data_IF_807997579501
#
_entry.id   IF_807997579501
#
_cell.length_a   1.000
_cell.length_b   1.000
_cell.length_c   1.000
_cell.angle_alpha   90.00
_cell.angle_beta   90.00
_cell.angle_gamma   90.00
#
_symmetry.space_group_name_H-M   'P 1'
#
loop_
_entity.id
_entity.type
_entity.pdbx_description
1 polymer ?
#
# COMPACT_ATOMS: atom_id res chain seq x y z
N UNK A 1 -9.58 -13.97 4.46
CA UNK A 1 -9.79 -14.04 2.80
C UNK A 1 -8.69 -15.07 2.05
N UNK A 2 -8.50 -15.55 1.57
CA UNK A 2 -7.86 -16.44 0.74
C UNK A 2 -7.32 -15.69 -0.11
N UNK A 3 -6.53 -15.15 -1.09
CA UNK A 3 -5.83 -15.17 -2.32
C UNK A 3 -6.13 -16.17 -3.29
N UNK A 4 -6.44 -16.14 -4.64
CA UNK A 4 -5.75 -16.65 -5.42
C UNK A 4 -4.73 -16.67 -6.03
N UNK A 5 -3.80 -17.45 -6.35
CA UNK A 5 -2.36 -17.92 -6.97
C UNK A 5 -2.89 -18.46 -8.33
N UNK A 6 -2.68 -17.18 -9.26
CA UNK A 6 -2.49 -15.93 -9.54
C UNK A 6 -3.21 -15.00 -9.27
N UNK A 7 -3.35 -14.35 -8.67
CA UNK A 7 -4.13 -13.01 -8.08
C UNK A 7 -5.11 -13.05 -8.67
N UNK A 8 -6.71 -12.83 -7.99
CA UNK A 8 -7.79 -12.14 -9.11
C UNK A 8 -8.53 -10.85 -8.95
N UNK A 9 -8.79 -9.83 -9.89
CA UNK A 9 -9.50 -9.01 -9.11
C UNK A 9 -10.61 -8.80 -8.24
N UNK A 10 -11.12 -10.38 -8.05
CA UNK A 10 -11.86 -10.29 -6.59
C UNK A 10 -11.21 -10.16 -5.74
N UNK A 11 -9.96 -10.74 -5.62
CA UNK A 11 -9.03 -10.67 -3.64
C UNK A 11 -8.99 -9.28 -3.19
N UNK A 12 -9.13 -8.43 -4.52
CA UNK A 12 -8.95 -6.94 -3.37
C UNK A 12 -9.94 -6.63 -2.65
N UNK A 13 -9.89 -5.85 -2.09
CA UNK A 13 -11.01 -5.00 -1.34
C UNK A 13 -11.68 -4.25 -2.13
N UNK A 14 -12.30 -3.04 -2.36
CA UNK A 14 -12.81 -2.45 -2.85
C UNK A 14 -11.64 -0.86 -3.13
N UNK A 15 -11.40 -0.25 -3.80
CA UNK A 15 -9.88 0.92 -3.92
C UNK A 15 -9.88 1.13 -2.87
N UNK A 16 -10.93 2.49 -2.57
CA UNK A 16 -11.36 3.39 -1.25
C UNK A 16 -10.90 2.66 0.20
N UNK A 17 -11.13 1.24 0.01
CA UNK A 17 -10.74 0.15 1.39
C UNK A 17 -8.93 -0.26 1.56
N UNK A 18 -8.44 -0.04 0.10
CA UNK A 18 -7.34 -1.06 0.25
C UNK A 18 -6.79 0.67 0.11
N UNK A 19 -6.82 1.78 -0.71
CA UNK A 19 -6.74 3.18 0.13
C UNK A 19 -5.68 3.56 1.37
N UNK A 20 -7.38 3.39 1.83
CA UNK A 20 -7.83 3.85 3.32
C UNK A 20 -6.41 2.93 4.32
N UNK A 21 -6.09 1.85 4.30
CA UNK A 21 -5.55 0.96 4.88
C UNK A 21 -4.02 1.50 4.74
N UNK A 22 -3.69 1.17 3.33
CA UNK A 22 -2.44 1.82 2.73
C UNK A 22 -1.91 2.73 3.23
N UNK A 23 -2.91 4.21 3.43
CA UNK A 23 -2.47 5.23 3.48
C UNK A 23 -2.34 5.36 4.88
N UNK A 24 -2.58 4.24 5.98
CA UNK A 24 -2.84 4.20 7.60
C UNK A 24 -1.55 4.03 7.64
N UNK A 25 -0.85 2.91 7.03
CA UNK A 25 -0.01 2.54 7.28
C UNK A 25 1.12 3.32 7.16
N UNK A 26 1.10 4.42 5.91
CA UNK A 26 2.29 5.50 5.50
C UNK A 26 2.00 6.12 6.65
N UNK A 27 0.88 6.79 7.38
CA UNK A 27 0.63 7.68 8.22
C UNK A 27 1.55 7.36 9.75
N UNK A 28 1.32 5.97 10.15
CA UNK A 28 1.48 5.59 11.34
C UNK A 28 3.42 5.51 10.99
N UNK A 29 4.10 4.88 9.77
CA UNK A 29 5.44 4.62 9.88
C UNK A 29 5.94 6.26 9.62
N UNK A 30 5.20 7.11 8.85
CA UNK A 30 5.69 8.68 8.90
C UNK A 30 6.28 9.53 10.44
N UNK A 31 4.87 8.62 10.91
CA UNK A 31 5.39 8.97 12.76
C UNK A 31 6.26 8.23 13.42
N UNK A 32 7.05 6.78 12.96
CA UNK A 32 8.30 6.66 13.48
C UNK A 32 7.89 5.27 13.58
N UNK A 33 8.92 4.24 13.23
CA UNK A 33 8.49 3.06 12.76
C UNK A 33 9.38 2.22 11.87
N UNK A 34 9.19 1.09 11.08
CA UNK A 34 9.44 0.77 10.32
C UNK A 34 9.74 1.84 8.98
N UNK A 35 10.04 2.07 7.47
CA UNK A 35 10.02 2.62 6.90
C UNK A 35 9.86 2.16 5.33
N UNK A 36 8.66 0.92 5.11
CA UNK A 36 8.40 0.29 3.72
C UNK A 36 7.18 1.03 3.36
N UNK A 37 6.31 1.57 4.08
CA UNK A 37 5.45 2.45 3.80
C UNK A 37 5.74 3.92 3.91
N UNK A 38 5.83 4.23 2.24
CA UNK A 38 5.99 5.73 2.51
C UNK A 38 5.01 6.53 1.27
N UNK A 39 4.24 7.83 1.86
CA UNK A 39 3.52 8.13 0.83
C UNK A 39 4.33 9.56 0.49
N UNK A 40 4.75 9.48 -0.83
CA UNK A 40 4.99 10.74 -2.02
C UNK A 40 4.40 10.92 -2.61
N UNK A 41 3.79 12.38 -3.11
CA UNK A 41 3.59 12.47 -4.98
C UNK A 41 2.34 11.88 -5.33
N UNK A 42 1.13 11.51 -4.51
CA UNK A 42 0.38 11.15 -4.80
C UNK A 42 0.03 9.52 -4.55
N UNK A 43 1.34 8.74 -4.08
CA UNK A 43 1.31 7.44 -4.46
C UNK A 43 1.62 6.97 -2.91
N UNK A 44 1.08 6.08 -2.37
CA UNK A 44 1.57 4.90 -1.71
C UNK A 44 2.44 3.75 -2.14
N UNK A 45 3.56 3.86 -1.73
CA UNK A 45 4.83 2.90 -2.12
C UNK A 45 4.90 2.17 -0.97
N UNK A 46 5.31 0.45 -1.18
CA UNK A 46 5.91 -0.54 -0.21
C UNK A 46 6.37 -0.76 -0.81
N UNK A 47 7.81 -0.74 0.19
CA UNK A 47 9.27 -1.77 -0.24
C UNK A 47 9.94 -2.19 1.02
N UNK A 48 9.92 -3.25 0.86
CA UNK A 48 10.64 -4.22 1.99
C UNK A 48 12.03 -4.51 2.18
N UNK A 49 12.75 -3.71 0.71
CA UNK A 49 13.92 -3.85 0.67
C UNK A 49 14.62 -5.26 0.23
N UNK A 50 14.01 -6.57 0.18
CA UNK A 50 14.21 -7.24 -0.40
C UNK A 50 13.65 -7.74 -1.70
N UNK A 51 13.05 -6.84 -2.40
CA UNK A 51 13.35 -6.86 -3.90
C UNK A 51 11.32 -7.16 -3.87
N UNK A 52 10.43 -6.73 -2.87
CA UNK A 52 9.30 -6.79 -3.34
C UNK A 52 8.27 -5.71 -2.43
N UNK A 53 8.00 -5.12 -3.56
CA UNK A 53 7.47 -3.80 -3.48
C UNK A 53 6.09 -3.43 -4.69
N UNK A 54 5.68 -2.66 -4.27
CA UNK A 54 4.42 -2.03 -4.62
C UNK A 54 3.83 -0.35 -4.49
N UNK A 55 3.50 -0.19 -5.55
CA UNK A 55 2.72 1.26 -5.30
C UNK A 55 1.32 1.38 -6.00
N UNK A 56 0.32 2.23 -4.71
CA UNK A 56 -0.66 2.46 -5.23
C UNK A 56 -1.41 3.60 -5.20
N UNK A 57 -1.72 3.75 -6.47
CA UNK A 57 -2.28 5.25 -6.97
C UNK A 57 -3.60 5.84 -6.86
N UNK A 58 -3.83 7.15 -6.61
CA UNK A 58 -5.02 7.77 -6.96
C UNK A 58 -5.37 8.16 -7.99
N UNK A 59 -6.07 7.93 -9.24
CA UNK A 59 -5.99 8.83 -9.99
C UNK A 59 -7.71 9.84 -10.77
N UNK A 60 -7.47 10.39 -11.49
CA UNK A 60 -8.65 11.34 -12.28
C UNK A 60 -9.79 10.56 -12.47
N UNK A 61 -10.71 11.21 -12.04
CA UNK A 61 -12.21 10.70 -12.64
C UNK A 61 -12.75 9.14 -11.09
N UNK A 62 -12.15 9.08 -10.42
CA UNK A 62 -11.91 8.04 -9.11
C UNK A 62 -11.78 6.68 -9.99
N UNK A 63 -10.53 6.71 -10.49
CA UNK A 63 -9.76 5.67 -11.21
C UNK A 63 -8.77 4.86 -10.02
N UNK A 64 -8.29 4.31 -9.71
CA UNK A 64 -7.01 4.09 -9.39
C UNK A 64 -6.48 2.83 -10.10
N UNK A 65 -5.13 2.55 -9.41
CA UNK A 65 -3.83 1.81 -10.04
C UNK A 65 -3.29 1.31 -8.92
N UNK A 66 -2.63 0.10 -9.29
CA UNK A 66 -1.81 -1.07 -7.91
C UNK A 66 -0.86 -2.00 -9.23
N UNK A 67 -0.04 -1.46 -8.55
CA UNK A 67 1.09 -2.25 -9.86
C UNK A 67 2.40 -3.00 -8.55
N UNK A 68 3.20 -3.19 -8.79
CA UNK A 68 4.53 -4.38 -8.05
C UNK A 68 4.77 -5.06 -8.53
N UNK A 69 5.83 -5.62 -8.19
CA UNK A 69 6.86 -6.65 -8.09
C UNK A 69 7.26 -7.78 -6.91
N UNK A 70 7.11 -8.69 -6.66
CA UNK A 70 8.03 -9.97 -5.66
C UNK A 70 9.29 -10.37 -6.70
N UNK A 71 10.08 -10.01 -6.03
CA UNK A 71 11.58 -10.69 -6.96
C UNK A 71 11.47 -12.23 -7.09
N UNK A 72 10.44 -13.18 -6.43
CA UNK A 72 10.13 -14.74 -6.61
C UNK A 72 9.39 -15.11 -7.55
N UNK A 73 8.30 -14.15 -7.81
CA UNK A 73 7.14 -14.26 -8.13
C UNK A 73 7.08 -13.73 -10.10
N UNK A 74 8.09 -12.80 -10.49
CA UNK A 74 8.72 -11.65 -11.56
C UNK A 74 8.65 -12.59 -12.77
N UNK A 75 9.15 -13.74 -12.80
CA UNK A 75 10.15 -14.84 -13.87
C UNK A 75 9.28 -14.18 -15.32
N UNK A 76 7.69 -13.98 -15.48
CA UNK A 76 7.21 -14.16 -16.33
C UNK A 76 7.19 -12.82 -17.24
N UNK A 77 8.05 -11.83 -16.15
CA UNK A 77 8.18 -10.48 -16.90
C UNK A 77 9.16 -10.90 -18.28
N UNK A 78 9.94 -11.75 -18.36
CA UNK A 78 10.94 -12.34 -19.32
C UNK A 78 9.80 -13.23 -20.41
N UNK A 79 8.95 -13.81 -20.37
CA UNK A 79 8.22 -14.25 -21.49
C UNK A 79 7.84 -13.82 -22.60
N UNK A 80 9.00 -14.33 -23.70
CA UNK A 80 8.46 -13.77 -25.09
C UNK A 80 6.80 -13.89 -25.76
N UNK A 81 7.17 -12.18 -25.62
CA UNK A 81 5.61 -11.63 -26.06
C UNK A 81 4.19 -11.76 -25.00
N UNK A 82 4.41 -11.25 -23.73
CA UNK A 82 4.30 -11.11 -23.45
C UNK A 82 4.54 -9.59 -22.41
N UNK A 83 3.35 -8.64 -22.57
CA UNK A 83 3.05 -7.55 -22.45
C UNK A 83 2.42 -6.56 -20.97
N UNK A 84 3.34 -6.37 -20.04
CA UNK A 84 3.12 -5.95 -18.83
C UNK A 84 2.09 -4.77 -19.21
N UNK A 85 2.22 -3.93 -19.94
CA UNK A 85 1.79 -2.60 -20.11
C UNK A 85 0.06 -2.42 -21.15
N UNK A 86 0.02 -4.22 -20.80
CA UNK A 86 -1.53 -4.15 -21.79
C UNK A 86 -2.84 -4.08 -20.49
N UNK A 87 -3.65 -3.09 -21.35
CA UNK A 87 -4.72 -2.41 -20.27
C UNK A 87 -5.66 -1.78 -20.94
N UNK A 88 -6.32 -0.74 -20.48
CA UNK A 88 -6.74 0.37 -20.72
C UNK A 88 -6.16 1.83 -21.33
N UNK A 89 -6.36 2.68 -21.94
CA UNK A 89 -5.89 3.77 -22.38
C UNK A 89 -5.59 4.54 -21.68
N UNK A 90 -5.92 4.86 -20.45
CA UNK A 90 -5.99 6.05 -18.88
C UNK A 90 -5.35 5.30 -18.18
N UNK A 91 -4.56 3.88 -18.58
CA UNK A 91 -3.18 4.09 -17.07
C UNK A 91 -1.99 4.53 -17.89
N UNK A 92 -1.26 4.86 -16.53
CA UNK A 92 -0.26 5.84 -17.09
C UNK A 92 1.01 5.22 -16.44
N UNK A 93 1.07 4.46 -17.71
CA UNK A 93 2.50 3.48 -17.58
C UNK A 93 4.24 4.43 -17.79
N UNK A 94 3.71 5.84 -18.18
CA UNK A 94 4.95 6.25 -18.52
C UNK A 94 5.45 6.75 -16.72
N UNK A 95 4.78 7.51 -16.07
CA UNK A 95 5.13 8.02 -14.87
C UNK A 95 5.73 6.49 -13.81
N UNK A 96 4.97 5.36 -14.13
CA UNK A 96 5.25 3.92 -13.18
C UNK A 96 6.20 3.40 -13.74
N UNK A 97 6.67 3.74 -14.85
CA UNK A 97 7.82 3.20 -15.06
C UNK A 97 9.06 3.93 -14.83
N UNK A 98 8.94 5.39 -14.73
CA UNK A 98 9.82 6.15 -14.12
C UNK A 98 10.16 6.08 -12.78
N UNK A 99 9.23 5.83 -11.81
CA UNK A 99 9.75 5.54 -10.92
C UNK A 99 10.23 4.15 -10.06
N UNK A 100 10.24 3.21 -11.35
CA UNK A 100 10.45 2.02 -10.81
C UNK A 100 11.64 1.89 -11.83
N UNK A 101 12.64 2.99 -12.38
CA UNK A 101 13.91 3.06 -13.08
C UNK A 101 13.69 2.29 -13.88
N UNK A 102 12.69 1.76 -14.94
CA UNK A 102 12.74 1.24 -16.02
C UNK A 102 12.33 -0.07 -15.94
N UNK A 103 12.11 -0.80 -14.66
CA UNK A 103 12.23 -2.11 -14.51
C UNK A 103 10.85 -1.97 -15.05
N UNK A 104 10.35 -3.43 -15.39
CA UNK A 104 8.70 -3.96 -15.82
C UNK A 104 8.59 -4.38 -14.97
N UNK A 105 7.27 -4.92 -14.19
CA UNK A 105 5.97 -4.18 -13.38
C UNK A 105 5.60 -6.01 -13.44
N UNK A 106 5.79 -6.62 -12.25
CA UNK A 106 5.50 -8.09 -12.17
C UNK A 106 4.00 -8.64 -12.28
N UNK A 107 3.12 -7.30 -11.80
CA UNK A 107 1.96 -7.21 -11.89
C UNK A 107 1.21 -6.24 -11.86
N UNK A 108 -0.07 -5.59 -12.50
CA UNK A 108 -0.85 -4.51 -12.42
C UNK A 108 -2.25 -4.75 -12.30
N UNK A 109 -3.00 -3.94 -11.29
CA UNK A 109 -4.63 -4.17 -11.29
C UNK A 109 -5.39 -2.81 -11.48
N UNK A 110 -5.78 -2.13 -11.66
CA UNK A 110 -6.85 -1.48 -12.52
C UNK A 110 -8.19 -1.22 -11.63
N UNK A 111 -8.60 0.07 -11.26
CA UNK A 111 -9.93 0.08 -10.41
C UNK A 111 -10.26 1.35 -11.71
N UNK A 112 -11.35 0.90 -12.07
CA UNK A 112 -12.32 1.67 -13.26
C UNK A 112 -13.55 2.94 -12.70
N UNK A 113 -13.20 2.81 -11.40
CA UNK A 113 -14.45 3.52 -10.25
C UNK A 113 -15.39 2.99 -9.63
N UNK A 114 -15.66 1.13 -10.02
CA UNK A 114 -16.92 0.67 -9.61
C UNK A 114 -16.07 -1.09 -9.61
N UNK A 115 -15.08 -1.38 -10.16
CA UNK A 115 -14.41 -2.80 -10.21
C UNK A 115 -12.74 -2.87 -10.21
N UNK A 116 -12.37 -3.81 -9.80
CA UNK A 116 -10.82 -4.31 -10.24
C UNK A 116 -11.01 -5.28 -10.94
N UNK A 117 -9.90 -4.46 -12.00
CA UNK A 117 -9.64 -5.89 -13.45
C UNK A 117 -8.06 -5.54 -12.89
N UNK A 118 -7.45 -6.64 -14.06
CA UNK A 118 -5.93 -6.96 -14.15
C UNK A 118 -5.45 -7.21 -15.74
N UNK A 119 -4.24 -7.10 -15.90
CA UNK A 119 -4.02 -8.24 -17.03
C UNK A 119 -4.11 -9.57 -17.18
N UNK A 120 -5.23 -9.69 -18.62
CA UNK A 120 -5.18 -11.54 -18.49
C UNK A 120 -3.75 -12.29 -18.66
N UNK A 121 -3.59 -12.79 -17.60
CA UNK A 121 -2.23 -13.71 -17.38
C UNK A 121 -2.19 -15.22 -18.54
N UNK A 122 -1.35 -14.77 -19.31
CA UNK A 122 -0.76 -16.48 -19.77
C UNK A 122 -1.18 -17.88 -18.74
N UNK A 123 -1.33 -18.54 -19.32
CA UNK A 123 -1.64 -19.99 -18.75
C UNK A 123 -0.48 -20.64 -17.78
N UNK A 124 1.33 -19.95 -18.75
CA UNK A 124 1.90 -20.01 -17.57
C UNK A 124 2.78 -19.54 -16.72
N UNK A 125 1.83 -18.34 -16.27
CA UNK A 125 1.94 -17.52 -15.54
C UNK A 125 1.27 -18.32 -13.87
N UNK A 126 1.88 -18.69 -12.73
CA UNK A 126 1.07 -19.71 -11.71
C UNK A 126 1.25 -18.52 -10.50
N UNK A 127 1.90 -17.71 -10.36
CA UNK A 127 1.87 -16.94 -9.10
C UNK A 127 2.35 -15.73 -10.13
N UNK A 128 1.71 -14.16 -9.45
CA UNK A 128 1.97 -12.86 -9.35
C UNK A 128 2.59 -12.01 -8.66
N UNK A 129 2.78 -12.96 -7.48
CA UNK A 129 3.13 -12.17 -6.12
C UNK A 129 1.76 -11.52 -5.26
N UNK A 130 0.35 -11.35 -6.06
CA UNK A 130 -0.71 -10.28 -5.02
C UNK A 130 -0.37 -10.66 -3.83
N UNK A 131 -0.51 -12.21 -3.81
CA UNK A 131 -0.80 -12.60 -2.39
C UNK A 131 0.00 -12.56 -1.32
N UNK A 132 1.31 -12.65 -1.59
CA UNK A 132 3.12 -12.79 -0.91
C UNK A 132 2.60 -10.83 -0.34
N UNK A 133 2.38 -10.11 -1.51
CA UNK A 133 2.45 -8.66 -0.92
C UNK A 133 1.61 -8.11 -0.65
N UNK A 134 0.62 -8.23 -0.61
CA UNK A 134 -1.28 -7.29 -0.24
C UNK A 134 -1.83 -8.06 0.78
N UNK A 135 -1.63 -9.14 0.88
CA UNK A 135 -2.37 -10.14 2.26
C UNK A 135 -3.03 -9.25 3.43
N UNK A 136 -1.56 -8.81 4.04
CA UNK A 136 -1.86 -8.13 5.24
C UNK A 136 -2.72 -6.65 5.06
N UNK A 137 -2.94 -6.24 3.81
CA UNK A 137 -4.17 -5.33 3.32
C UNK A 137 -5.73 -5.42 3.28
N UNK A 138 -5.73 -7.07 3.06
CA UNK A 138 -6.60 -7.45 2.89
C UNK A 138 -8.00 -7.15 4.00
N UNK A 139 -7.47 -7.50 5.18
CA UNK A 139 -8.45 -7.72 6.21
C UNK A 139 -7.67 -6.48 7.05
N UNK A 140 -8.77 -5.68 8.08
CA UNK A 140 -8.35 -4.39 8.95
C UNK A 140 -7.16 -5.70 10.45
N UNK A 141 -7.73 -7.08 10.20
CA UNK A 141 -7.31 -7.98 11.40
C UNK A 141 -5.46 -8.11 11.05
N UNK A 142 -5.25 -8.30 9.43
CA UNK A 142 -4.14 -8.86 8.60
C UNK A 142 -3.36 -7.20 8.51
N UNK A 143 -4.10 -5.85 8.65
CA UNK A 143 -3.50 -4.54 8.93
C UNK A 143 -2.66 -4.83 10.14
N UNK A 144 -3.34 -5.01 11.42
CA UNK A 144 -3.25 -4.33 12.65
C UNK A 144 -1.61 -5.66 13.00
N UNK A 145 -2.48 -6.76 12.39
CA UNK A 145 -0.79 -7.82 12.73
C UNK A 145 1.08 -7.63 12.18
N UNK A 146 0.63 -7.07 11.09
CA UNK A 146 1.79 -6.63 10.93
C UNK A 146 2.33 -5.09 11.40
N UNK A 147 1.27 -3.98 11.74
CA UNK A 147 1.89 -3.02 12.38
C UNK A 147 2.38 -3.49 13.59
N UNK A 148 1.78 -4.39 14.35
CA UNK A 148 2.49 -4.75 15.68
C UNK A 148 3.60 -5.59 15.54
N UNK A 149 3.87 -6.59 14.28
CA UNK A 149 5.22 -7.17 13.94
C UNK A 149 6.52 -6.39 14.04
N UNK A 150 5.87 -5.39 13.68
CA UNK A 150 6.80 -4.16 13.59
C UNK A 150 7.46 -3.68 14.91
N UNK A 151 6.44 -3.62 15.59
CA UNK A 151 6.82 -3.22 17.29
C UNK A 151 7.54 -4.21 18.07
N UNK A 152 7.56 -5.28 17.42
CA UNK A 152 8.34 -6.86 17.99
C UNK A 152 7.35 -7.18 18.76
N UNK A 153 5.98 -7.04 18.54
CA UNK A 153 4.64 -7.59 19.53
C UNK A 153 4.21 -8.93 18.67
N UNK A 154 4.25 -9.77 19.55
CA UNK A 154 3.73 -11.09 19.35
C UNK A 154 2.21 -11.39 20.04
N UNK A 155 1.18 -11.87 19.35
CA UNK A 155 -0.19 -12.24 20.47
C UNK A 155 -0.16 -13.02 21.63
N UNK A 156 1.26 -13.74 21.58
CA UNK A 156 1.58 -13.85 22.95
C UNK A 156 2.17 -13.24 24.14
N UNK A 157 2.53 -11.97 23.88
CA UNK A 157 2.60 -10.91 24.54
C UNK A 157 1.60 -10.17 25.34
N UNK A 158 1.78 -9.82 26.82
CA UNK A 158 0.51 -8.95 27.54
C UNK A 158 0.38 -7.82 26.54
N UNK A 159 0.80 -6.75 26.15
CA UNK A 159 1.11 -5.93 25.19
C UNK A 159 0.42 -6.19 23.89
N UNK A 160 -0.10 -6.87 23.43
CA UNK A 160 -0.64 -7.65 22.36
C UNK A 160 -1.81 -6.72 21.81
N UNK A 161 -2.68 -7.27 23.22
CA UNK A 161 -4.05 -6.41 23.39
C UNK A 161 -4.33 -4.97 23.15
N UNK A 162 -3.32 -3.93 24.25
CA UNK A 162 -3.12 -2.82 23.87
C UNK A 162 -2.69 -2.30 22.63
N UNK A 163 -1.89 -2.72 21.88
CA UNK A 163 -1.36 -2.41 20.98
C UNK A 163 -2.73 -3.03 19.35
N UNK A 164 -3.15 -3.84 19.44
CA UNK A 164 -4.17 -4.17 18.86
C UNK A 164 -5.20 -2.71 18.45
N UNK A 165 -6.12 -2.80 20.27
CA UNK A 165 -6.80 -1.46 20.08
C UNK A 165 -6.82 -0.13 19.74
N UNK A 166 -5.28 0.08 19.87
CA UNK A 166 -4.95 1.49 19.40
C UNK A 166 -5.07 1.41 17.66
N UNK A 167 -3.99 0.32 17.32
CA UNK A 167 -4.01 0.45 16.30
C UNK A 167 -5.17 -0.01 14.92
N UNK A 168 -5.70 -0.51 16.07
CA UNK A 168 -7.56 -0.91 15.08
C UNK A 168 -8.14 0.47 15.15
N UNK A 169 -7.87 1.64 15.86
CA UNK A 169 -8.88 2.61 16.19
C UNK A 169 -8.11 3.62 15.29
N UNK A 170 -6.69 3.55 15.00
CA UNK A 170 -6.58 4.49 13.57
C UNK A 170 -7.24 4.21 12.09
N UNK A 171 -7.08 2.37 12.26
CA UNK A 171 -7.65 2.08 10.87
C UNK A 171 -9.09 2.03 10.52
N UNK A 172 -10.05 1.88 11.77
CA UNK A 172 -10.77 2.36 11.58
C UNK A 172 -11.95 3.74 11.44
N UNK A 173 -10.95 4.42 12.01
CA UNK A 173 -10.60 5.45 11.30
C UNK A 173 -10.52 6.21 10.35
N UNK A 174 -9.20 5.32 9.47
CA UNK A 174 -9.32 5.27 8.28
C UNK A 174 -10.29 4.95 6.95
N UNK A 175 -10.96 3.93 7.36
CA UNK A 175 -11.63 2.87 6.64
C UNK A 175 -12.92 3.85 6.87
N UNK A 176 -13.33 4.27 8.11
CA UNK A 176 -14.46 5.39 7.65
C UNK A 176 -14.63 6.68 6.90
N UNK A 177 -13.32 6.80 7.12
CA UNK A 177 -13.32 8.09 5.63
C UNK A 177 -13.64 9.10 5.93
N UNK A 178 -14.22 9.75 7.95
CA UNK A 178 -14.99 10.75 8.32
C UNK A 178 -14.49 11.65 9.39
N UNK A 179 -13.48 11.01 10.06
CA UNK A 179 -12.71 10.98 10.97
C UNK A 179 -11.93 12.70 11.07
N UNK A 180 -12.52 13.06 12.04
CA UNK A 180 -12.14 14.52 12.00
C UNK A 180 -10.21 14.63 12.79
N UNK A 181 -9.96 15.99 12.71
CA UNK A 181 -8.72 16.15 12.99
C UNK A 181 -8.05 15.67 14.55
N UNK A 182 -9.27 15.67 15.13
CA UNK A 182 -9.32 15.87 16.49
C UNK A 182 -8.76 14.37 16.67
N UNK A 183 -9.85 13.69 16.06
CA UNK A 183 -10.26 12.06 16.47
C UNK A 183 -8.63 11.42 15.86
N UNK A 184 -8.28 12.00 14.68
CA UNK A 184 -7.12 11.45 14.16
C UNK A 184 -5.43 11.91 14.92
N UNK A 185 -5.83 12.88 15.44
CA UNK A 185 -4.36 13.13 16.23
C UNK A 185 -4.22 12.47 17.65
N UNK A 186 -5.78 12.56 18.14
CA UNK A 186 -5.61 11.60 19.55
C UNK A 186 -5.02 10.00 19.47
N UNK A 187 -5.79 9.29 18.03
CA UNK A 187 -5.15 8.19 18.12
C UNK A 187 -4.00 8.05 17.46
N UNK A 188 -3.46 8.83 16.94
CA UNK A 188 -1.99 9.04 16.33
C UNK A 188 -0.84 9.01 17.67
N UNK A 189 -1.37 9.99 18.44
CA UNK A 189 -0.72 10.12 19.40
C UNK A 189 -0.96 9.15 20.43
N UNK A 190 -1.86 8.43 20.57
CA UNK A 190 -1.99 6.97 21.75
C UNK A 190 -1.07 6.38 21.06
N UNK A 191 -1.37 5.70 19.77
CA UNK A 191 -0.81 4.64 19.05
C UNK A 191 0.85 4.97 19.03
N UNK A 192 1.28 6.22 18.34
CA UNK A 192 2.99 6.48 19.10
C UNK A 192 3.63 6.59 20.45
N UNK A 193 2.57 6.69 20.88
CA UNK A 193 3.15 7.13 22.40
C UNK A 193 3.06 5.51 23.48
N UNK A 194 2.86 4.43 22.62
CA UNK A 194 2.66 3.36 23.19
C UNK A 194 3.90 2.85 22.00
N UNK A 195 3.87 2.76 20.91
CA UNK A 195 4.95 2.54 20.21
C UNK A 195 6.59 2.89 21.22
N UNK A 196 6.97 3.72 21.26
CA UNK A 196 7.80 5.07 21.77
C UNK A 196 8.17 3.77 23.54
N UNK A 197 7.05 3.64 23.86
CA UNK A 197 7.40 2.75 25.28
C UNK A 197 7.86 1.06 25.22
N UNK A 198 7.63 0.44 23.62
CA UNK A 198 7.62 -0.58 23.66
C UNK A 198 9.06 -0.79 22.70
N UNK A 199 9.55 0.17 22.43
CA UNK A 199 10.68 0.61 21.60
C UNK A 199 12.11 1.05 22.65
N UNK A 200 11.66 1.75 23.86
CA UNK A 200 12.42 1.72 24.58
C UNK A 200 12.66 0.57 25.66
N UNK A 201 12.43 -0.56 25.32
CA UNK A 201 11.80 -2.16 26.29
C UNK A 201 13.29 -2.87 25.27
N UNK A 202 13.10 -2.56 24.23
CA UNK A 202 13.95 -3.33 23.70
C UNK A 202 14.49 -3.04 22.68
N UNK A 203 15.21 -1.63 21.88
CA UNK A 203 15.48 -0.95 21.05
C UNK A 203 15.97 0.25 21.82
N UNK A 204 16.98 0.55 22.12
CA UNK A 204 17.51 2.18 22.60
C UNK A 204 16.76 3.41 21.70
N UNK A 205 16.22 3.13 20.96
CA UNK A 205 15.27 4.48 20.50
C UNK A 205 14.91 5.75 21.34
N UNK A 206 14.96 6.82 21.32
CA UNK A 206 14.80 7.36 22.09
C UNK A 206 12.85 8.41 21.94
N UNK A 207 12.31 8.79 22.61
CA UNK A 207 10.68 9.03 22.50
C UNK A 207 10.81 10.19 21.16
N UNK A 208 11.35 11.36 21.25
CA UNK A 208 12.01 11.88 20.16
C UNK A 208 11.93 11.67 18.62
N UNK A 209 12.20 10.31 18.59
CA UNK A 209 12.23 9.65 17.20
C UNK A 209 10.56 9.12 17.26
N UNK A 210 9.97 9.44 17.47
CA UNK A 210 8.44 9.45 16.88
C UNK A 210 7.85 10.62 16.60
N UNK A 211 7.07 11.03 15.55
CA UNK A 211 6.50 12.32 15.43
C UNK A 211 5.01 12.24 14.62
N UNK A 212 3.99 13.06 15.69
CA UNK A 212 2.53 12.78 16.09
C UNK A 212 2.16 14.13 13.85
N UNK A 213 2.81 15.05 14.26
CA UNK A 213 2.95 16.08 13.00
C UNK A 213 3.01 15.21 11.94
N UNK A 214 4.06 14.62 11.83
CA UNK A 214 4.41 13.93 10.72
C UNK A 214 3.35 12.78 9.86
N UNK A 215 2.95 12.11 11.33
CA UNK A 215 2.11 11.04 11.10
C UNK A 215 0.74 11.84 10.45
N UNK A 216 0.24 12.86 11.42
CA UNK A 216 -1.15 13.51 11.09
C UNK A 216 -1.04 14.67 9.39
N UNK A 217 0.30 14.56 9.24
CA UNK A 217 0.84 15.34 7.61
C UNK A 217 0.37 14.09 6.97
N UNK A 218 0.67 12.87 6.89
CA UNK A 218 0.47 11.96 5.95
C UNK A 218 -1.01 11.73 6.07
N UNK A 219 -1.78 11.52 6.87
CA UNK A 219 -3.02 11.72 7.02
C UNK A 219 -4.20 12.61 6.31
N UNK A 220 -3.55 13.78 6.44
CA UNK A 220 -4.18 14.96 5.62
C UNK A 220 -4.00 14.67 4.38
N UNK A 221 -2.98 14.45 3.47
CA UNK A 221 -2.33 14.84 2.52
C UNK A 221 -2.78 13.25 1.57
N UNK A 222 -3.31 12.33 2.17
CA UNK A 222 -4.02 10.98 1.74
C UNK A 222 -5.48 11.28 1.67
N UNK A 223 -5.77 12.45 2.34
CA UNK A 223 -7.33 12.42 1.69
C UNK A 223 -8.22 11.52 2.79
N UNK A 224 -7.58 11.41 4.63
CA UNK A 224 -8.29 10.44 5.46
C UNK A 224 -8.54 11.09 6.55
N UNK A 225 -7.93 12.44 6.49
CA UNK A 225 -8.72 13.22 7.23
C UNK A 225 -10.03 13.97 6.77
N UNK A 226 -11.39 14.03 8.04
CA UNK A 226 -11.81 14.86 6.88
C UNK A 226 -11.96 16.59 6.65
N UNK A 227 -12.45 16.35 5.42
CA UNK A 227 -12.09 18.00 4.91
C UNK A 227 -10.51 18.49 4.33
N UNK A 228 -10.03 17.19 4.34
CA UNK A 228 -8.51 17.37 2.90
C UNK A 228 -8.51 16.16 2.40
N UNK A 229 -8.81 16.88 1.26
CA UNK A 229 -8.46 15.52 -0.45
C UNK A 229 -7.47 15.07 -0.52
N UNK A 230 -7.22 14.26 -0.76
CA UNK A 230 -6.15 13.70 -1.48
C UNK A 230 -6.02 13.86 -2.90
N UNK A 231 -4.36 14.55 -3.18
CA UNK A 231 -3.98 14.20 -4.65
C UNK A 231 -4.17 13.30 -5.47
N UNK A 232 -4.71 13.44 -6.22
CA UNK A 232 -4.84 12.66 -7.43
C UNK A 232 -4.01 12.92 -8.63
N UNK A 233 -3.25 11.46 -9.08
CA UNK A 233 -2.56 11.54 -10.77
C UNK A 233 -3.22 11.60 -11.94
N UNK A 234 -2.90 11.97 -12.90
CA UNK A 234 -3.51 12.36 -13.97
C UNK A 234 -3.55 10.85 -14.74
N UNK A 235 -4.91 10.45 -15.52
CA UNK A 235 -4.92 9.78 -16.59
C UNK A 235 -3.72 9.68 -17.53
N UNK A 236 -3.26 8.89 -18.19
CA UNK A 236 -2.46 9.39 -19.43
C UNK A 236 -2.79 8.53 -20.69
N UNK A 237 -2.09 8.17 -21.54
CA UNK A 237 -2.65 7.96 -22.92
C UNK A 237 -1.79 6.78 -23.25
N UNK A 238 -1.52 5.86 -22.20
CA UNK A 238 -1.46 4.28 -22.27
C UNK A 238 0.20 4.23 -21.93
N UNK A 239 0.61 3.13 -22.64
CA UNK A 239 1.88 2.95 -23.05
C UNK A 239 3.40 3.49 -22.44
N UNK A 240 4.35 3.16 -22.08
CA UNK A 240 5.22 3.90 -22.22
C UNK A 240 6.06 4.13 -23.66
N UNK A 241 6.65 5.38 -23.60
CA UNK A 241 6.54 5.89 -24.84
C UNK A 241 7.90 5.32 -25.13
N UNK A 242 8.30 4.41 -26.34
CA UNK A 242 9.14 3.40 -27.38
C UNK A 242 9.64 2.10 -26.96
N UNK A 243 8.48 2.13 -25.81
CA UNK A 243 8.52 0.51 -25.25
C UNK A 243 8.45 -0.42 -26.22
N UNK A 244 8.26 -1.53 -26.90
CA UNK A 244 8.15 -2.35 -27.61
C UNK A 244 8.00 -3.79 -26.88
N UNK A 245 7.58 -4.77 -26.97
CA UNK A 245 7.61 -6.20 -26.65
C UNK A 245 8.40 -6.96 -26.89
N UNK A 246 8.88 -7.82 -26.30
CA UNK A 246 10.09 -8.51 -26.30
C UNK A 246 9.39 -9.39 -27.90
N UNK A 247 10.80 -9.39 -28.89
CA UNK A 247 9.75 -10.23 -30.16
C UNK A 247 10.19 -11.46 -29.82
N UNK A 248 9.51 -12.22 -30.45
CA UNK A 248 8.90 -13.79 -30.50
C UNK A 248 10.10 -14.47 -31.40
#
# INVERSE_FOLDING_TARGET
>A
MEFHTPGRPEDLPPFDLLWARAAALASLEAGGGASQHVYADAVVHHDDAGGNEWRLARLNDGRGVLVGADHECDEHVDIEGYDPYVGPDWLPWTWFTELENGREQGFAYWWDGAVWDRIDYPDIIDNDGLDLLLTHLSTTEKAIEVVLEFLDLYDSMDEWGEGDLLVRRVLELAERGSGTEEEWREALEATLDFAARQDSRYVNRAKDEFDVAAALAVARATGLVKGFDAEVKPVENGRPQGWAPRPR
#
